data_IF_199893956424
#
_entry.id   IF_199893956424
#
_cell.length_a   1.000
_cell.length_b   1.000
_cell.length_c   1.000
_cell.angle_alpha   90.00
_cell.angle_beta   90.00
_cell.angle_gamma   90.00
#
_symmetry.space_group_name_H-M   'P 1'
#
loop_
_entity.id
_entity.type
_entity.pdbx_description
1 polymer ?
#
# COMPACT_ATOMS: atom_id res chain seq x y z
N UNK A 1 -14.26 -14.76 27.56
CA UNK A 1 -13.56 -14.22 26.91
C UNK A 1 -14.26 -13.41 25.83
N UNK A 2 -14.53 -11.87 26.47
CA UNK A 2 -15.64 -11.35 25.21
C UNK A 2 -15.70 -11.30 24.03
N UNK A 3 -16.51 -11.70 23.20
CA UNK A 3 -16.38 -11.91 21.90
C UNK A 3 -16.03 -10.53 21.01
N UNK A 4 -15.73 -9.68 21.47
CA UNK A 4 -14.72 -8.33 20.84
C UNK A 4 -13.25 -8.61 20.87
N UNK A 5 -12.76 -10.37 21.17
CA UNK A 5 -11.24 -10.23 20.79
C UNK A 5 -10.89 -11.14 20.08
N UNK A 6 -11.84 -12.09 19.49
CA UNK A 6 -11.60 -13.09 18.55
C UNK A 6 -11.17 -13.14 17.11
N UNK A 7 -11.63 -11.51 16.59
CA UNK A 7 -11.23 -11.29 15.07
C UNK A 7 -10.49 -10.07 15.36
N UNK A 8 -9.98 -9.93 13.94
CA UNK A 8 -9.27 -8.86 13.77
C UNK A 8 -9.31 -8.68 12.06
N UNK A 9 -8.67 -7.36 12.44
CA UNK A 9 -8.94 -6.44 10.85
C UNK A 9 -7.64 -5.77 10.74
N UNK A 10 -6.87 -6.30 9.17
CA UNK A 10 -5.80 -5.94 8.93
C UNK A 10 -6.59 -4.88 7.82
N UNK A 11 -6.16 -3.55 8.45
CA UNK A 11 -6.30 -2.11 7.23
C UNK A 11 -5.11 -2.06 6.77
N UNK A 12 -4.84 -2.14 5.50
CA UNK A 12 -3.88 -1.30 4.75
C UNK A 12 -4.08 0.45 5.04
N UNK A 13 -3.14 1.28 4.57
CA UNK A 13 -2.94 2.74 4.89
C UNK A 13 -3.24 3.25 3.52
N UNK A 14 -1.98 3.80 2.63
CA UNK A 14 -2.50 4.01 1.57
C UNK A 14 -2.52 3.44 0.38
N UNK A 15 -4.01 4.36 0.12
CA UNK A 15 -5.14 3.94 -1.07
C UNK A 15 -5.81 3.18 -0.87
N UNK A 16 -5.94 2.43 0.62
CA UNK A 16 -7.48 1.70 1.54
C UNK A 16 -7.81 2.46 1.97
N UNK A 17 -7.30 2.79 3.30
CA UNK A 17 -7.57 4.15 3.78
C UNK A 17 -7.46 5.80 3.99
N UNK A 18 -6.32 6.02 3.47
CA UNK A 18 -5.91 7.14 3.27
C UNK A 18 -5.76 7.58 1.40
N UNK A 19 -6.21 8.73 1.19
CA UNK A 19 -6.27 9.25 -0.07
C UNK A 19 -4.55 9.90 -0.75
N UNK A 20 -3.29 9.08 -0.07
CA UNK A 20 -1.85 9.58 -0.05
C UNK A 20 -1.70 9.15 -1.25
N UNK A 21 -1.55 7.88 -2.10
CA UNK A 21 -1.28 7.21 -3.09
C UNK A 21 -1.50 8.56 -4.39
N UNK A 22 -2.59 8.83 -4.62
CA UNK A 22 -2.48 9.65 -5.75
C UNK A 22 -1.77 10.76 -5.36
N UNK A 23 -2.01 11.71 -4.72
CA UNK A 23 -1.15 12.80 -4.42
C UNK A 23 0.49 12.80 -4.88
N UNK A 24 1.15 11.86 -4.09
CA UNK A 24 2.39 11.06 -3.82
C UNK A 24 2.95 11.05 -5.23
N UNK A 25 1.76 10.43 -5.63
CA UNK A 25 2.48 9.49 -7.16
C UNK A 25 2.23 10.80 -8.57
N UNK A 26 1.26 11.50 -8.37
CA UNK A 26 1.09 12.92 -8.71
C UNK A 26 2.08 13.74 -8.72
N UNK A 27 2.12 14.25 -8.03
CA UNK A 27 3.22 15.43 -7.61
C UNK A 27 4.42 15.32 -7.10
N UNK A 28 5.14 14.26 -6.86
CA UNK A 28 6.28 13.85 -6.44
C UNK A 28 6.91 13.05 -6.80
N UNK A 29 6.13 11.49 -6.42
CA UNK A 29 7.19 10.26 -7.86
C UNK A 29 7.45 10.80 -9.06
N UNK A 30 6.31 10.63 -9.96
CA UNK A 30 6.36 10.83 -11.18
C UNK A 30 7.22 11.78 -11.76
N UNK A 31 6.56 12.99 -11.36
CA UNK A 31 7.21 14.59 -11.86
C UNK A 31 8.60 14.12 -11.28
N UNK A 32 9.33 14.05 -10.35
CA UNK A 32 10.68 13.98 -9.50
C UNK A 32 11.33 12.96 -10.62
N UNK A 33 10.72 12.07 -10.97
CA UNK A 33 11.37 10.86 -11.79
C UNK A 33 11.64 11.67 -12.95
N UNK A 34 10.91 12.29 -13.82
CA UNK A 34 10.65 12.50 -15.12
C UNK A 34 12.12 13.86 -15.09
N UNK A 35 12.25 14.53 -13.92
CA UNK A 35 13.08 15.63 -13.87
C UNK A 35 14.36 15.28 -13.86
N UNK A 36 14.35 14.31 -12.29
CA UNK A 36 15.82 13.49 -12.59
C UNK A 36 16.21 12.49 -13.08
N UNK A 37 15.88 11.74 -13.94
CA UNK A 37 16.58 10.84 -15.68
C UNK A 37 16.06 11.80 -16.93
N UNK A 38 15.99 12.86 -17.17
CA UNK A 38 15.24 14.01 -17.98
C UNK A 38 14.45 13.61 -19.40
N UNK A 39 13.68 13.11 -19.13
CA UNK A 39 12.63 12.48 -19.70
C UNK A 39 12.16 13.17 -20.88
N UNK A 40 12.58 12.81 -21.95
CA UNK A 40 12.18 13.83 -23.40
C UNK A 40 10.61 14.30 -23.16
N UNK A 41 9.47 13.64 -22.88
CA UNK A 41 8.18 13.53 -23.23
C UNK A 41 7.63 13.05 -21.63
N UNK A 42 7.70 14.53 -20.90
CA UNK A 42 7.18 14.26 -19.27
C UNK A 42 5.31 13.84 -19.68
N UNK A 43 4.82 14.69 -20.51
CA UNK A 43 3.11 14.50 -20.44
C UNK A 43 2.93 13.24 -20.69
N UNK A 44 3.28 12.40 -21.40
CA UNK A 44 2.94 11.02 -21.77
C UNK A 44 3.64 10.00 -20.85
N UNK A 45 4.73 10.36 -20.50
CA UNK A 45 5.47 9.64 -19.34
C UNK A 45 4.91 9.93 -17.60
N UNK A 46 4.40 10.82 -17.74
CA UNK A 46 3.37 10.95 -16.27
C UNK A 46 2.05 10.22 -16.17
N UNK A 47 1.10 9.94 -17.61
CA UNK A 47 0.24 9.75 -17.79
C UNK A 47 0.54 8.54 -17.30
N UNK A 48 1.39 7.24 -18.28
CA UNK A 48 2.07 5.99 -17.99
C UNK A 48 2.40 5.43 -16.48
N UNK A 49 2.72 6.44 -15.93
CA UNK A 49 3.22 6.35 -14.25
C UNK A 49 2.17 6.21 -13.67
N UNK A 50 1.30 6.87 -14.03
CA UNK A 50 -0.37 6.86 -12.97
C UNK A 50 -0.54 5.51 -13.27
N UNK A 51 -0.97 5.18 -14.63
CA UNK A 51 -1.44 3.97 -14.97
C UNK A 51 -0.56 2.57 -14.46
N UNK A 52 0.30 2.76 -14.27
CA UNK A 52 1.55 1.92 -13.99
C UNK A 52 1.02 1.56 -12.40
N UNK A 53 1.38 3.08 -11.82
CA UNK A 53 1.50 2.83 -9.70
C UNK A 53 0.17 3.06 -9.06
N UNK A 54 -0.71 3.29 -9.97
CA UNK A 54 -1.91 3.39 -9.31
C UNK A 54 -3.28 3.25 -9.65
N UNK A 55 -3.40 2.54 -11.23
CA UNK A 55 -4.37 1.93 -11.86
C UNK A 55 -4.04 0.75 -12.84
N UNK A 56 -3.44 -0.31 -12.59
CA UNK A 56 -2.98 -1.54 -13.38
C UNK A 56 -2.45 -2.63 -11.99
N UNK A 57 -2.19 -3.28 -12.67
CA UNK A 57 -1.82 -4.81 -11.72
C UNK A 57 -0.59 -4.53 -11.20
N UNK A 58 0.24 -3.57 -11.46
CA UNK A 58 1.34 -3.15 -10.48
C UNK A 58 1.28 -2.01 -9.53
N UNK A 59 -0.22 -1.51 -9.02
CA UNK A 59 -0.19 -0.70 -8.09
C UNK A 59 0.43 -1.30 -6.76
N UNK A 60 0.47 0.30 -6.51
CA UNK A 60 1.42 -0.52 -4.94
C UNK A 60 2.99 -1.10 -4.73
N UNK A 61 3.49 -1.18 -5.71
CA UNK A 61 4.43 -2.12 -6.06
C UNK A 61 5.78 -1.14 -5.32
N UNK A 62 6.67 -1.61 -4.91
CA UNK A 62 7.68 -0.98 -4.16
C UNK A 62 8.54 0.26 -5.44
N UNK A 63 8.70 1.57 -4.88
CA UNK A 63 8.33 2.92 -5.30
C UNK A 63 10.01 2.86 -6.27
N UNK A 64 11.03 1.71 -6.54
CA UNK A 64 12.28 1.41 -7.17
C UNK A 64 12.14 0.97 -8.53
N UNK A 65 10.97 -0.38 -8.44
CA UNK A 65 10.28 -1.22 -9.43
C UNK A 65 9.27 -0.30 -10.22
N UNK A 66 8.43 0.50 -9.50
CA UNK A 66 7.80 1.50 -10.10
C UNK A 66 8.59 2.26 -11.13
N UNK A 67 9.61 2.81 -10.75
CA UNK A 67 10.93 3.70 -11.16
C UNK A 67 10.97 3.11 -12.34
N UNK A 68 11.52 2.06 -12.39
CA UNK A 68 12.24 1.08 -13.49
C UNK A 68 11.32 0.53 -14.60
N UNK A 69 10.43 0.35 -14.00
CA UNK A 69 8.65 0.64 -15.57
C UNK A 69 8.31 1.54 -16.26
N UNK A 70 8.29 3.00 -15.70
CA UNK A 70 8.28 3.93 -15.58
C UNK A 70 8.89 4.43 -17.09
N UNK A 71 10.32 3.98 -16.28
CA UNK A 71 11.60 4.76 -17.16
C UNK A 71 12.04 3.57 -18.45
N UNK A 72 11.80 2.29 -18.11
CA UNK A 72 11.78 1.71 -19.69
C UNK A 72 10.31 2.00 -20.44
N UNK A 73 9.24 2.28 -20.16
CA UNK A 73 8.38 2.42 -21.03
C UNK A 73 8.46 3.93 -21.74
N UNK A 74 9.51 4.71 -21.17
CA UNK A 74 9.85 6.25 -21.76
C UNK A 74 10.96 6.02 -22.59
N UNK A 75 11.76 4.52 -22.74
CA UNK A 75 13.14 4.46 -23.80
C UNK A 75 14.26 5.31 -22.85
N UNK A 76 14.49 4.83 -21.54
CA UNK A 76 15.08 5.77 -21.05
C UNK A 76 16.30 4.79 -20.72
N UNK A 77 17.46 4.59 -21.92
CA UNK A 77 18.50 4.28 -21.55
C UNK A 77 19.55 4.49 -20.74
N UNK A 78 20.46 3.99 -20.33
CA UNK A 78 21.81 3.77 -19.26
C UNK A 78 21.12 3.23 -17.88
N UNK A 79 20.31 2.42 -17.54
CA UNK A 79 19.52 2.11 -16.49
C UNK A 79 19.56 0.65 -15.87
N UNK A 80 20.77 0.00 -16.67
CA UNK A 80 20.83 -1.34 -16.48
C UNK A 80 21.50 -1.38 -15.12
N UNK A 81 22.57 -0.94 -14.29
CA UNK A 81 22.67 -1.23 -12.89
C UNK A 81 21.55 -0.88 -11.84
N UNK A 82 20.29 -0.24 -12.22
CA UNK A 82 18.99 -0.21 -11.66
C UNK A 82 18.17 -0.99 -11.41
N UNK A 83 18.14 -1.39 -12.61
CA UNK A 83 17.14 -2.39 -13.29
C UNK A 83 17.91 -3.66 -12.22
N UNK A 84 19.55 -4.19 -12.53
CA UNK A 84 20.12 -5.47 -11.85
C UNK A 84 20.04 -5.03 -10.53
N UNK A 85 19.81 -4.43 -9.98
CA UNK A 85 19.59 -3.72 -8.32
C UNK A 85 18.27 -4.18 -7.80
N UNK A 86 17.71 -3.79 -8.80
CA UNK A 86 15.89 -3.82 -8.16
C UNK A 86 15.59 -5.22 -8.54
N UNK A 87 16.00 -6.28 -9.15
CA UNK A 87 15.72 -7.34 -9.52
C UNK A 87 16.49 -8.58 -7.95
N UNK A 88 17.96 -7.98 -7.52
CA UNK A 88 18.63 -9.23 -6.93
C UNK A 88 18.83 -8.47 -5.53
N UNK A 89 18.06 -7.14 -5.58
CA UNK A 89 18.50 -6.74 -3.72
C UNK A 89 17.65 -7.28 -2.92
N UNK A 90 18.25 -8.08 -1.68
CA UNK A 90 17.45 -8.53 -0.83
C UNK A 90 16.23 -7.19 -0.44
N UNK A 91 16.80 -6.12 -0.45
CA UNK A 91 15.47 -4.98 0.32
C UNK A 91 15.51 -3.77 -0.86
N UNK A 92 14.37 -3.46 -0.79
CA UNK A 92 13.91 -2.18 -1.69
C UNK A 92 14.21 -0.90 -0.96
N UNK A 93 15.32 -0.39 -0.84
CA UNK A 93 15.51 0.75 0.49
C UNK A 93 16.43 1.80 -0.10
N UNK A 94 16.24 3.08 0.78
CA UNK A 94 17.46 4.20 0.42
C UNK A 94 18.53 3.72 1.04
N UNK A 95 18.95 2.63 1.88
CA UNK A 95 19.68 2.33 2.60
C UNK A 95 20.98 1.18 1.90
N UNK A 96 19.63 0.36 1.74
CA UNK A 96 20.15 -0.77 0.62
C UNK A 96 21.08 -0.30 -0.49
N UNK A 97 20.34 0.78 -1.56
CA UNK A 97 20.91 1.21 -2.46
C UNK A 97 22.11 2.08 -2.03
N UNK A 98 21.82 2.86 -0.59
CA UNK A 98 23.37 3.95 -0.18
C UNK A 98 24.77 2.42 -0.22
N UNK A 99 24.67 1.63 0.26
CA UNK A 99 25.16 0.40 0.12
C UNK A 99 25.56 -0.34 -0.93
N UNK A 100 24.61 -0.34 -2.03
CA UNK A 100 25.06 -0.69 -3.52
C UNK A 100 26.35 0.31 -3.55
N UNK A 101 25.58 1.31 -3.73
CA UNK A 101 26.82 2.57 -4.30
C UNK A 101 28.11 2.63 -3.75
N UNK A 102 28.09 2.03 -2.66
CA UNK A 102 29.63 2.10 -1.88
C UNK A 102 30.89 1.34 -2.40
N UNK A 103 29.82 0.08 -2.76
CA UNK A 103 30.80 -1.07 -3.81
C UNK A 103 31.03 -1.00 -4.84
N UNK A 104 29.41 -0.15 -5.80
CA UNK A 104 29.38 -0.25 -7.02
C UNK A 104 29.27 1.13 -7.76
N UNK A 105 29.85 2.06 -7.85
CA UNK A 105 29.22 3.34 -7.67
C UNK A 105 28.70 3.20 -9.47
N UNK A 106 27.38 3.49 -9.49
CA UNK A 106 26.89 3.91 -11.03
C UNK A 106 25.75 5.02 -11.19
N UNK A 107 26.09 5.36 -12.22
CA UNK A 107 25.24 7.39 -12.79
C UNK A 107 23.77 6.59 -12.50
N UNK A 108 23.33 5.76 -12.98
CA UNK A 108 21.81 5.68 -12.68
C UNK A 108 21.06 5.18 -11.10
N UNK A 109 22.71 4.28 -10.36
CA UNK A 109 22.11 3.92 -9.62
C UNK A 109 21.84 5.23 -8.21
N UNK A 110 23.03 6.21 -8.79
CA UNK A 110 22.98 7.99 -8.02
C UNK A 110 21.90 8.58 -8.33
N UNK A 111 21.26 8.48 -9.09
CA UNK A 111 19.74 9.19 -9.68
C UNK A 111 19.05 8.31 -9.04
N UNK A 112 18.63 7.66 -9.10
CA UNK A 112 17.72 6.75 -8.24
C UNK A 112 17.74 7.07 -6.81
N UNK A 113 19.39 7.23 -6.29
CA UNK A 113 18.51 7.54 -4.73
C UNK A 113 18.78 8.98 -4.51
N UNK A 114 18.90 9.85 -5.20
CA UNK A 114 18.89 11.27 -5.60
C UNK A 114 17.58 11.78 -5.58
N UNK A 115 16.73 10.71 -6.54
CA UNK A 115 15.58 10.75 -6.71
C UNK A 115 14.23 10.36 -5.65
N UNK A 116 14.85 9.28 -5.19
CA UNK A 116 14.03 8.58 -3.87
C UNK A 116 13.95 9.89 -2.48
N UNK A 117 15.50 10.27 -2.36
CA UNK A 117 15.78 11.38 -1.15
C UNK A 117 14.78 12.60 -1.47
N UNK A 118 14.66 12.89 -2.83
CA UNK A 118 14.29 14.41 -3.19
C UNK A 118 12.78 13.85 -3.09
N UNK A 119 11.53 12.81 -3.35
CA UNK A 119 10.39 12.38 -2.87
C UNK A 119 10.29 12.60 -1.43
N UNK A 120 11.55 11.77 -0.62
CA UNK A 120 10.78 11.96 0.57
C UNK A 120 10.96 13.13 1.60
N UNK A 121 11.56 14.28 0.78
CA UNK A 121 11.97 15.38 1.17
C UNK A 121 10.86 15.93 0.90
N UNK A 122 10.12 15.94 -0.45
CA UNK A 122 8.52 16.89 -0.72
C UNK A 122 7.72 16.31 0.04
N UNK A 123 7.80 15.22 0.60
CA UNK A 123 6.27 14.64 1.16
C UNK A 123 6.16 15.26 2.78
N UNK A 124 7.32 15.25 2.87
CA UNK A 124 7.91 15.39 4.22
C UNK A 124 7.40 17.17 4.36
N UNK A 125 7.81 17.74 2.79
CA UNK A 125 7.43 19.11 3.09
C UNK A 125 6.01 19.57 2.80
N UNK A 126 5.70 18.58 2.27
CA UNK A 126 4.01 19.13 1.87
C UNK A 126 3.18 19.36 3.06
N UNK A 127 2.16 20.46 2.63
CA UNK A 127 1.10 21.25 3.34
C UNK A 127 -0.26 21.39 2.89
N UNK A 128 -0.55 20.30 1.99
CA UNK A 128 -1.98 19.79 1.19
C UNK A 128 -2.61 18.70 1.91
N UNK A 129 -3.59 18.50 2.09
CA UNK A 129 -4.81 17.60 2.55
C UNK A 129 -3.53 16.18 2.13
N UNK A 130 -3.56 15.53 3.41
CA UNK A 130 -3.72 13.89 3.60
C UNK A 130 -4.80 13.34 3.99
N UNK A 131 -6.29 13.24 2.99
CA UNK A 131 -7.47 13.23 3.46
C UNK A 131 -8.02 11.52 3.80
N UNK A 132 -8.39 11.38 4.82
CA UNK A 132 -9.10 9.58 4.69
C UNK A 132 -10.16 9.57 3.35
N UNK A 133 -10.43 8.30 3.07
CA UNK A 133 -11.43 8.09 2.56
C UNK A 133 -13.22 8.53 2.92
N UNK A 134 -13.85 9.00 2.04
CA UNK A 134 -15.53 9.19 2.62
C UNK A 134 -15.92 7.59 2.78
N UNK A 135 -15.88 7.50 4.69
CA UNK A 135 -16.75 5.80 4.95
C UNK A 135 -15.71 5.63 5.75
N UNK A 136 -14.07 5.69 6.07
CA UNK A 136 -13.26 5.22 6.83
C UNK A 136 -13.81 5.27 8.33
N UNK A 137 -13.64 6.40 8.39
CA UNK A 137 -13.96 6.79 10.09
C UNK A 137 -15.05 5.94 10.75
N UNK A 138 -16.58 5.71 9.95
CA UNK A 138 -17.38 5.26 10.25
C UNK A 138 -17.60 3.38 10.37
N UNK A 139 -16.84 2.87 8.99
CA UNK A 139 -15.97 1.96 8.95
C UNK A 139 -15.07 1.41 10.18
N UNK A 140 -14.42 1.45 10.71
CA UNK A 140 -13.30 1.54 11.34
C UNK A 140 -13.84 1.37 12.70
N UNK A 141 -14.70 2.44 13.20
CA UNK A 141 -15.49 2.56 14.01
C UNK A 141 -16.40 1.05 14.13
N UNK A 142 -17.13 0.87 12.97
CA UNK A 142 -17.34 -0.44 13.57
C UNK A 142 -17.15 -1.34 13.36
N UNK A 143 -15.41 -2.11 12.87
CA UNK A 143 -14.82 -2.59 12.71
C UNK A 143 -14.20 -2.82 14.03
N UNK A 144 -13.56 -1.35 14.65
CA UNK A 144 -13.27 -2.20 16.09
C UNK A 144 -14.40 -1.96 16.85
N UNK A 145 -15.59 -2.14 16.96
CA UNK A 145 -17.03 -2.92 17.45
C UNK A 145 -17.16 -3.92 17.36
N UNK A 146 -16.17 -4.63 16.58
CA UNK A 146 -16.58 -6.21 16.00
C UNK A 146 -15.25 -6.79 16.53
N UNK A 147 -14.05 -6.48 16.49
CA UNK A 147 -12.99 -6.91 17.25
C UNK A 147 -11.76 -6.21 16.95
N UNK A 148 -10.19 -6.72 16.92
CA UNK A 148 -8.98 -5.77 16.78
C UNK A 148 -9.01 -5.00 15.58
N UNK A 149 -8.30 -3.79 15.63
CA UNK A 149 -8.26 -3.47 14.11
C UNK A 149 -6.52 -3.21 14.23
N UNK A 150 -6.17 -3.68 13.29
CA UNK A 150 -4.40 -3.44 13.20
C UNK A 150 -4.12 -2.63 11.81
N UNK A 151 -3.35 -1.13 11.78
CA UNK A 151 -2.82 -0.71 10.57
C UNK A 151 -1.67 -1.98 10.28
N UNK A 152 -1.80 -2.11 8.93
CA UNK A 152 -1.03 -2.78 8.45
C UNK A 152 0.04 -1.95 6.82
N UNK A 153 1.50 -0.95 7.12
CA UNK A 153 1.44 -0.19 6.18
C UNK A 153 2.99 -0.41 6.04
N UNK A 154 3.21 -0.48 4.75
CA UNK A 154 4.43 -0.26 4.07
C UNK A 154 5.32 1.00 4.07
N UNK A 155 4.77 2.24 4.72
CA UNK A 155 5.16 3.34 5.18
C UNK A 155 5.98 3.62 6.49
N UNK A 156 6.63 4.38 6.68
CA UNK A 156 7.47 4.90 7.77
C UNK A 156 6.18 5.25 8.92
N UNK A 157 6.83 4.89 10.03
CA UNK A 157 5.33 4.69 11.21
C UNK A 157 4.78 5.89 11.64
N UNK A 158 6.42 7.36 11.51
CA UNK A 158 5.64 8.62 12.27
C UNK A 158 4.82 9.12 10.95
N UNK A 159 4.88 8.89 9.45
CA UNK A 159 4.05 9.61 8.78
C UNK A 159 2.49 8.86 8.73
N UNK A 160 2.47 7.33 8.70
CA UNK A 160 1.50 7.08 9.19
C UNK A 160 0.31 7.51 10.64
N UNK A 161 1.45 7.42 11.70
CA UNK A 161 1.23 8.36 13.03
C UNK A 161 0.27 9.33 12.39
N UNK A 162 1.54 10.63 12.32
CA UNK A 162 0.46 12.02 11.35
C UNK A 162 -0.59 11.94 10.94
N UNK A 163 -0.49 11.50 9.36
CA UNK A 163 -1.90 11.38 8.61
C UNK A 163 -2.91 10.71 9.34
N UNK A 164 -2.88 10.00 10.04
CA UNK A 164 -3.88 8.93 10.93
C UNK A 164 -4.27 10.06 11.76
N UNK A 165 -3.73 10.41 12.76
CA UNK A 165 -3.88 11.39 13.98
C UNK A 165 -4.76 12.37 13.49
N UNK A 166 -3.85 13.40 12.28
CA UNK A 166 -4.60 14.80 11.79
C UNK A 166 -6.10 14.46 10.88
N UNK A 167 -6.23 12.92 10.96
CA UNK A 167 -7.82 12.44 10.30
C UNK A 167 -8.95 11.82 11.50
N UNK A 168 -8.30 12.32 12.44
CA UNK A 168 -8.98 11.18 13.84
C UNK A 168 -9.42 10.11 13.78
N UNK A 169 -8.51 9.22 13.17
CA UNK A 169 -8.43 7.71 12.92
C UNK A 169 -7.45 7.07 14.00
N UNK A 170 -6.79 7.37 14.50
CA UNK A 170 -5.90 6.69 15.74
C UNK A 170 -6.81 6.05 16.85
N UNK A 171 -8.01 7.07 16.91
CA UNK A 171 -8.97 6.15 18.17
C UNK A 171 -9.70 5.01 17.94
N UNK A 172 -9.54 4.84 16.72
CA UNK A 172 -10.00 3.49 16.44
C UNK A 172 -9.30 1.98 15.70
N UNK A 173 -8.11 2.54 16.15
CA UNK A 173 -6.56 1.13 15.87
C UNK A 173 -6.53 0.68 17.41
N UNK A 174 -5.93 -0.56 17.17
CA UNK A 174 -5.63 -0.93 18.42
C UNK A 174 -4.08 -1.32 18.56
N UNK A 175 -3.09 -1.21 17.20
CA UNK A 175 -1.49 -1.24 16.93
C UNK A 175 -1.71 -0.65 15.51
N UNK A 176 -0.12 0.09 15.51
CA UNK A 176 0.27 0.41 13.95
C UNK A 176 1.33 -0.53 13.42
N UNK A 177 1.28 -1.34 12.46
CA UNK A 177 2.72 -1.99 12.06
C UNK A 177 2.94 -2.06 10.74
N UNK A 178 4.09 -0.61 10.81
CA UNK A 178 4.55 -0.21 9.87
C UNK A 178 5.87 -0.91 9.13
N UNK A 179 6.73 -0.27 8.20
CA UNK A 179 7.63 -0.95 7.91
C UNK A 179 8.99 -1.38 8.93
N UNK A 180 8.59 -0.50 9.82
CA UNK A 180 9.33 -0.70 10.98
C UNK A 180 9.74 -2.15 11.72
N UNK A 181 8.58 -2.76 11.70
CA UNK A 181 7.92 -4.47 12.14
C UNK A 181 8.22 -5.33 11.10
N UNK A 182 8.04 -4.95 9.71
CA UNK A 182 8.37 -6.19 8.69
C UNK A 182 7.05 -5.92 7.24
N UNK A 183 7.55 -6.90 6.34
CA UNK A 183 6.05 -6.96 5.59
C UNK A 183 4.47 -7.23 6.04
N UNK A 184 3.68 -6.93 5.26
CA UNK A 184 2.52 -7.37 5.44
C UNK A 184 1.68 -8.78 5.68
N UNK A 185 2.48 -9.61 5.14
CA UNK A 185 2.55 -11.27 5.43
C UNK A 185 3.21 -11.13 6.77
N UNK A 186 4.43 -10.80 6.78
CA UNK A 186 4.67 -11.36 8.52
C UNK A 186 4.11 -10.61 9.66
N UNK A 187 3.19 -9.75 9.54
CA UNK A 187 2.14 -9.23 10.28
C UNK A 187 1.07 -10.23 10.56
N UNK A 188 -0.07 -10.44 10.01
CA UNK A 188 -0.18 -11.38 9.72
C UNK A 188 -0.06 -12.82 10.04
N UNK A 189 1.08 -13.55 9.95
CA UNK A 189 1.46 -14.29 9.94
C UNK A 189 1.68 -14.37 11.59
N UNK A 190 2.53 -13.04 12.14
CA UNK A 190 2.75 -12.54 13.45
C UNK A 190 0.95 -13.08 14.25
N UNK A 191 -0.07 -12.11 13.70
CA UNK A 191 -1.37 -12.60 14.67
C UNK A 191 -1.87 -13.91 14.82
N UNK A 192 -1.63 -14.79 13.49
CA UNK A 192 -2.16 -16.21 13.68
C UNK A 192 -1.00 -16.94 14.51
N UNK A 193 0.20 -17.02 14.58
CA UNK A 193 1.07 -17.33 15.68
C UNK A 193 0.99 -16.67 17.42
N UNK A 194 0.52 -15.73 17.60
CA UNK A 194 -0.16 -15.21 18.87
C UNK A 194 -2.09 -15.54 18.95
N UNK A 195 -2.27 -16.58 18.02
CA UNK A 195 -3.62 -16.84 18.84
C UNK A 195 -4.92 -17.02 17.92
N UNK A 196 -4.64 -15.80 17.14
CA UNK A 196 -5.87 -15.58 15.99
C UNK A 196 -6.04 -16.80 15.06
N UNK A 197 -7.22 -16.96 14.53
CA UNK A 197 -7.67 -18.01 13.83
C UNK A 197 -7.50 -17.15 12.47
N UNK A 198 -7.46 -18.18 11.02
CA UNK A 198 -7.29 -17.43 10.05
C UNK A 198 -8.95 -17.45 9.19
N UNK A 199 -9.95 -18.16 10.06
CA UNK A 199 -11.20 -17.44 9.12
C UNK A 199 -11.74 -16.95 10.65
N UNK A 200 -10.95 -15.59 11.06
CA UNK A 200 -11.23 -14.44 11.93
C UNK A 200 -9.83 -13.44 11.73
N UNK A 201 -9.31 -13.61 10.33
CA UNK A 201 -8.44 -12.54 10.42
C UNK A 201 -9.33 -11.69 8.83
N UNK A 202 -9.08 -10.88 8.85
CA UNK A 202 -9.46 -9.88 7.25
C UNK A 202 -8.36 -8.98 7.01
N UNK A 203 -7.75 -9.52 5.79
CA UNK A 203 -7.16 -8.16 5.34
C UNK A 203 -7.95 -7.34 4.45
N UNK A 204 -7.55 -6.27 4.99
CA UNK A 204 -8.80 -5.03 4.07
C UNK A 204 -7.46 -4.00 3.26
N UNK A 205 -7.63 -4.14 1.93
CA UNK A 205 -6.14 -3.41 1.18
C UNK A 205 -6.75 -3.29 -0.12
N UNK A 206 -6.08 -2.17 -0.97
CA UNK A 206 -6.23 -2.15 -2.58
C UNK A 206 -4.94 -2.18 -3.60
N UNK A 207 -4.04 -2.92 -3.35
CA UNK A 207 -3.11 -3.34 -4.02
C UNK A 207 -2.88 -4.90 -3.71
N UNK A 208 -2.34 -5.45 -5.08
CA UNK A 208 -1.74 -7.14 -5.26
C UNK A 208 -1.17 -7.25 -4.03
N UNK A 209 -0.05 -6.59 -3.45
CA UNK A 209 0.64 -7.20 -2.25
C UNK A 209 -0.74 -7.16 -1.08
N UNK A 210 -0.98 -6.49 -1.05
CA UNK A 210 -2.33 -7.06 0.30
C UNK A 210 -3.36 -7.84 0.21
N UNK A 211 -3.80 -8.53 -1.59
CA UNK A 211 -4.10 -9.73 -1.50
C UNK A 211 -2.98 -11.00 -1.13
N UNK A 212 -1.87 -10.53 -1.88
CA UNK A 212 -0.65 -11.94 -1.85
C UNK A 212 -0.60 -12.01 0.10
N UNK A 213 -0.06 -11.20 0.11
CA UNK A 213 -0.25 -10.91 2.12
C UNK A 213 -1.28 -12.30 2.72
N UNK A 214 -2.50 -11.75 2.35
CA UNK A 214 -3.68 -12.14 2.92
C UNK A 214 -4.00 -13.99 2.46
N UNK A 215 -2.95 -13.93 1.14
CA UNK A 215 -3.40 -15.66 0.50
C UNK A 215 -1.99 -16.51 1.02
N UNK A 216 -0.63 -15.90 0.99
CA UNK A 216 0.13 -16.12 1.99
C UNK A 216 -0.25 -16.94 3.47
N UNK A 217 -0.92 -16.14 4.24
CA UNK A 217 -1.31 -16.72 5.42
C UNK A 217 -2.66 -17.14 5.61
N UNK A 218 -3.24 -17.52 4.28
CA UNK A 218 -4.63 -18.28 4.05
C UNK A 218 -5.60 -17.55 5.28
N UNK A 219 -5.83 -15.65 4.74
CA UNK A 219 -6.82 -15.56 5.59
C UNK A 219 -7.86 -14.93 4.40
N UNK A 220 -8.80 -14.52 4.91
CA UNK A 220 -9.49 -13.69 3.85
C UNK A 220 -9.53 -12.04 3.22
N UNK A 221 -9.56 -12.02 2.35
CA UNK A 221 -8.80 -10.66 1.64
C UNK A 221 -10.42 -9.61 1.14
N UNK A 222 -10.71 -8.43 1.57
CA UNK A 222 -11.57 -7.43 0.92
C UNK A 222 -11.14 -6.31 0.50
N UNK A 223 -11.24 -5.75 -1.34
CA UNK A 223 -10.66 -5.10 -1.70
C UNK A 223 -11.02 -4.05 -1.53
N UNK A 224 -10.47 -2.88 -1.18
CA UNK A 224 -10.93 -1.09 -1.54
C UNK A 224 -10.42 -1.30 -3.03
N UNK A 225 -11.19 -0.77 -3.94
CA UNK A 225 -11.38 -0.84 -4.91
C UNK A 225 -11.13 0.86 -5.89
N UNK A 226 -10.13 0.57 -6.36
CA UNK A 226 -9.81 2.49 -6.78
C UNK A 226 -10.63 2.94 -7.82
N UNK A 227 -10.67 4.14 -7.20
CA UNK A 227 -11.92 4.89 -7.94
C UNK A 227 -13.28 4.75 -7.28
N UNK A 228 -13.54 3.94 -7.03
CA UNK A 228 -14.49 3.08 -5.80
C UNK A 228 -14.76 2.74 -4.03
N UNK A 229 -13.26 3.63 -3.06
CA UNK A 229 -13.10 3.74 -2.07
C UNK A 229 -14.54 3.69 -1.55
N UNK A 230 -14.93 4.90 -1.48
CA UNK A 230 -16.20 5.32 -1.16
C UNK A 230 -16.85 4.09 -0.70
N UNK A 231 -17.35 3.78 -2.08
CA UNK A 231 -18.39 2.17 -2.38
C UNK A 231 -18.21 1.45 -1.54
N UNK A 232 -16.31 0.98 -1.46
CA UNK A 232 -16.00 -0.37 -1.11
C UNK A 232 -16.27 -0.21 0.84
N UNK A 233 -16.10 0.70 1.19
CA UNK A 233 -16.11 0.91 2.47
C UNK A 233 -16.99 1.06 3.34
N UNK A 234 -18.59 1.78 2.29
CA UNK A 234 -19.62 1.65 2.82
C UNK A 234 -20.14 0.01 2.41
N UNK A 235 -20.23 -0.48 1.63
CA UNK A 235 -20.42 -2.08 1.47
C UNK A 235 -19.77 -2.75 2.95
N UNK A 236 -18.09 -2.55 3.02
CA UNK A 236 -17.70 -2.93 4.15
C UNK A 236 -18.41 -2.77 5.64
N UNK A 237 -18.26 -1.45 5.95
CA UNK A 237 -19.36 -1.34 6.61
C UNK A 237 -20.44 -2.06 7.16
N UNK A 238 -21.49 -1.78 5.94
CA UNK A 238 -22.95 -2.17 6.24
C UNK A 238 -23.28 -3.59 5.97
N UNK A 239 -22.68 -4.00 5.08
CA UNK A 239 -22.40 -5.87 4.47
C UNK A 239 -22.05 -6.71 5.31
N UNK A 240 -20.54 -6.45 4.70
CA UNK A 240 -19.61 -7.86 4.31
C UNK A 240 -19.02 -7.89 5.89
N UNK A 241 -18.56 -6.71 6.89
CA UNK A 241 -18.10 -7.39 8.27
C UNK A 241 -19.25 -7.91 9.04
N UNK A 242 -20.03 -7.48 9.26
CA UNK A 242 -21.12 -8.16 9.52
C UNK A 242 -21.19 -9.87 9.32
N UNK A 243 -21.47 -9.78 8.16
CA UNK A 243 -21.61 -11.27 7.37
C UNK A 243 -20.45 -12.16 7.74
N UNK A 244 -19.01 -11.48 7.66
CA UNK A 244 -18.07 -12.25 8.27
C UNK A 244 -17.59 -12.28 9.61
N UNK A 245 -18.23 -11.51 10.24
CA UNK A 245 -17.83 -12.06 11.65
C UNK A 245 -19.15 -13.33 12.47
N UNK A 246 -20.22 -13.22 11.37
CA UNK A 246 -21.44 -14.36 11.60
C UNK A 246 -20.96 -15.73 10.88
N UNK A 247 -19.72 -15.71 10.38
CA UNK A 247 -19.51 -16.74 9.43
C UNK A 247 -20.48 -17.37 7.93
N UNK A 248 -20.65 -16.41 7.37
CA UNK A 248 -21.55 -16.46 6.52
C UNK A 248 -20.84 -15.97 5.19
N UNK A 249 -20.20 -15.67 5.04
CA UNK A 249 -19.01 -15.17 3.66
C UNK A 249 -18.94 -16.67 3.41
N UNK A 250 -19.54 -17.11 1.80
CA UNK A 250 -18.72 -18.26 1.11
C UNK A 250 -17.78 -18.31 0.31
N UNK A 251 -17.12 -19.36 -0.08
CA UNK A 251 -15.55 -18.95 -0.86
C UNK A 251 -16.27 -18.52 -2.10
N UNK A 252 -17.80 -18.46 -2.51
CA UNK A 252 -17.74 -17.79 -4.16
C UNK A 252 -18.23 -16.30 -4.15
N UNK A 253 -18.01 -15.66 -2.50
CA UNK A 253 -18.79 -14.22 -2.19
C UNK A 253 -16.78 -13.86 -2.40
N UNK A 254 -16.19 -14.58 -1.74
CA UNK A 254 -14.68 -14.14 -1.40
C UNK A 254 -14.27 -14.16 -2.78
N UNK A 255 -13.86 -15.03 -3.54
CA UNK A 255 -13.88 -15.31 -4.99
C UNK A 255 -14.74 -14.26 -5.84
N UNK A 256 -15.64 -13.96 -5.84
CA UNK A 256 -15.86 -12.60 -6.75
C UNK A 256 -15.16 -11.20 -6.44
N UNK A 257 -15.29 -10.89 -4.89
CA UNK A 257 -14.29 -10.04 -4.88
C UNK A 257 -13.11 -10.09 -5.29
N UNK A 258 -12.31 -11.28 -5.25
CA UNK A 258 -11.33 -10.74 -5.90
C UNK A 258 -10.87 -10.72 -7.30
N UNK A 259 -12.31 -11.59 -8.03
CA UNK A 259 -12.10 -11.07 -9.09
C UNK A 259 -12.39 -9.38 -10.01
N UNK A 260 -13.52 -9.21 -9.12
CA UNK A 260 -13.66 -7.67 -9.23
C UNK A 260 -12.59 -6.72 -8.65
N UNK A 261 -12.05 -7.12 -7.88
CA UNK A 261 -9.71 -6.66 -7.77
C UNK A 261 -9.70 -6.89 -8.58
N UNK A 262 -9.61 -7.76 -9.68
CA UNK A 262 -8.52 -7.94 -10.74
C UNK A 262 -8.65 -7.23 -11.64
N UNK A 263 -10.24 -7.24 -12.11
CA UNK A 263 -11.28 -6.46 -12.79
C UNK A 263 -10.69 -5.13 -12.64
N UNK A 264 -10.52 -4.13 -11.49
CA UNK A 264 -10.17 -3.35 -11.84
C UNK A 264 -9.03 -2.51 -12.37
N UNK A 265 -8.16 -3.09 -12.11
CA UNK A 265 -6.67 -3.27 -12.35
C UNK A 265 -6.20 -3.42 -13.54
N UNK A 266 -7.38 -4.25 -14.58
CA UNK A 266 -6.57 -4.28 -15.90
C UNK A 266 -6.72 -2.95 -16.77
#
# INVERSE_FOLDING_TARGET
MSKNKEYAFCIDSDGCAMDTMTYKHQLFFGPLAAKVFKVPNQEDFLKKWDYINLFSRTRGVNRFVGLVMGLEYADIGGIDKLKQWVDSTPSLSNASLEKELKQNPSDDLEKALKWSKEVNQHIKEYQGDALAFVGVQEGLAMLHELGKVYVVSSANREAVEEEWSDQALIGYVDNLYCQDFGKKEDVIAALVAEGYKRDHLLMVGDSPGDLAAAEQNQVAFYPILVGKETESWKNLKDSFSQKFISGHVSTEELEQLKQSFWENLE
#
